data_IF_775010644168
#
_entry.id   IF_775010644168
#
_cell.length_a   1.000
_cell.length_b   1.000
_cell.length_c   1.000
_cell.angle_alpha   90.00
_cell.angle_beta   90.00
_cell.angle_gamma   90.00
#
_symmetry.space_group_name_H-M   'P 1'
#
loop_
_entity.id
_entity.type
_entity.pdbx_description
1 polymer ?
#
# COMPACT_ATOMS: atom_id res chain seq x y z
N UNK A 1 -8.83 -1.47 -7.65
CA UNK A 1 -9.54 -1.25 -6.77
C UNK A 1 -8.56 0.60 -6.80
N UNK A 2 -8.97 1.68 -6.92
CA UNK A 2 -9.22 2.74 -7.09
C UNK A 2 -10.03 3.71 -6.83
N UNK A 3 -10.20 5.09 -7.39
CA UNK A 3 -11.30 6.15 -7.13
C UNK A 3 -12.54 5.90 -8.36
N UNK A 4 -12.22 4.90 -9.24
CA UNK A 4 -13.18 4.96 -10.71
C UNK A 4 -13.47 3.14 -10.14
N UNK A 5 -13.37 2.54 -9.55
CA UNK A 5 -13.71 0.97 -9.26
C UNK A 5 -13.32 1.00 -7.86
N UNK A 6 -14.52 1.40 -6.73
CA UNK A 6 -14.60 0.74 -5.33
C UNK A 6 -14.74 -0.09 -5.09
N UNK A 7 -14.58 -0.33 -3.52
CA UNK A 7 -15.41 -1.18 -3.23
C UNK A 7 -16.31 -1.88 -3.42
N UNK A 8 -17.09 -3.14 -3.87
CA UNK A 8 -18.59 -3.39 -3.59
C UNK A 8 -18.91 -3.08 -2.42
N UNK A 9 -20.20 -3.34 -2.14
CA UNK A 9 -20.83 -2.44 -0.94
C UNK A 9 -21.06 -3.55 0.19
N UNK A 10 -21.16 -5.21 -0.30
CA UNK A 10 -21.18 -6.16 0.21
C UNK A 10 -20.04 -6.89 0.40
N UNK A 11 -18.87 -5.63 0.19
CA UNK A 11 -17.40 -6.54 0.34
C UNK A 11 -17.23 -7.15 1.51
N UNK A 12 -16.45 -8.40 2.17
CA UNK A 12 -15.94 -9.08 3.24
C UNK A 12 -14.86 -9.56 2.82
N UNK A 13 -13.83 -9.35 3.90
CA UNK A 13 -12.81 -10.15 3.64
C UNK A 13 -12.00 -11.04 4.88
N UNK A 14 -12.88 -12.17 4.48
CA UNK A 14 -11.98 -13.29 5.92
C UNK A 14 -10.35 -13.07 5.90
N UNK A 15 -9.78 -12.76 7.47
CA UNK A 15 -8.30 -11.77 7.94
C UNK A 15 -7.52 -12.91 8.82
N UNK A 16 -6.28 -12.94 8.37
CA UNK A 16 -5.84 -13.45 9.43
C UNK A 16 -4.33 -12.70 9.95
N UNK A 17 -4.19 -12.81 11.29
CA UNK A 17 -3.16 -12.18 11.87
C UNK A 17 -1.77 -11.84 11.28
N UNK A 18 -1.17 -11.43 11.28
CA UNK A 18 0.24 -10.76 10.63
C UNK A 18 0.84 -10.08 11.88
N UNK A 19 1.73 -10.40 12.95
CA UNK A 19 2.31 -9.14 13.37
C UNK A 19 1.13 -9.04 14.12
N UNK A 20 1.72 -7.65 14.47
CA UNK A 20 0.29 -6.33 14.85
C UNK A 20 -0.84 -6.07 14.28
N UNK A 21 -0.42 -6.56 12.56
CA UNK A 21 -1.71 -6.69 11.84
C UNK A 21 -2.54 -7.56 11.16
N UNK A 22 -3.33 -7.22 11.07
CA UNK A 22 -4.39 -8.51 10.13
C UNK A 22 -4.23 -7.96 8.71
N UNK A 23 -4.26 -9.39 7.50
CA UNK A 23 -4.40 -9.58 6.19
C UNK A 23 -4.87 -10.33 5.34
N UNK A 24 -5.66 -10.02 4.31
CA UNK A 24 -6.65 -11.34 3.68
C UNK A 24 -6.02 -12.60 4.01
N UNK A 25 -6.90 -13.62 4.72
CA UNK A 25 -6.14 -15.11 4.53
C UNK A 25 -5.36 -15.69 3.55
N UNK A 26 -5.77 -15.45 2.72
CA UNK A 26 -5.19 -15.68 1.38
C UNK A 26 -4.39 -15.81 0.82
N UNK A 27 -3.11 -14.41 1.75
CA UNK A 27 -2.26 -13.94 1.13
C UNK A 27 -0.80 -13.30 2.51
N UNK A 28 -1.87 -14.17 3.81
CA UNK A 28 -1.20 -13.48 5.06
C UNK A 28 -0.27 -14.82 4.95
N UNK A 29 -0.22 -15.84 4.52
CA UNK A 29 1.46 -17.18 4.47
C UNK A 29 2.34 -16.18 3.52
N UNK A 30 1.89 -15.59 2.29
CA UNK A 30 2.95 -15.23 1.90
C UNK A 30 3.54 -13.64 2.36
N UNK A 31 2.55 -13.43 3.04
CA UNK A 31 3.52 -11.57 4.09
C UNK A 31 4.05 -11.97 4.70
N UNK A 32 3.41 -13.17 5.73
CA UNK A 32 4.69 -13.26 6.70
C UNK A 32 5.76 -13.91 6.41
N UNK A 33 6.12 -15.17 5.09
CA UNK A 33 7.21 -15.21 4.42
C UNK A 33 7.85 -14.77 3.99
N UNK A 34 7.71 -12.93 3.16
CA UNK A 34 8.21 -12.01 2.57
C UNK A 34 8.64 -11.75 4.06
N UNK A 35 8.06 -11.36 5.05
CA UNK A 35 8.65 -10.39 5.98
C UNK A 35 9.98 -11.31 6.63
N UNK A 36 9.47 -12.71 7.10
CA UNK A 36 10.39 -13.11 7.53
C UNK A 36 12.10 -13.34 7.06
N UNK A 37 11.97 -13.04 5.42
CA UNK A 37 12.93 -13.35 4.77
C UNK A 37 13.90 -12.53 4.44
N UNK A 38 13.16 -11.63 4.43
CA UNK A 38 13.58 -10.31 4.18
C UNK A 38 14.18 -10.04 5.86
N UNK A 39 13.77 -10.45 7.34
CA UNK A 39 14.41 -10.15 8.39
C UNK A 39 15.70 -11.08 8.68
N UNK A 40 15.68 -12.39 7.96
CA UNK A 40 16.72 -13.04 7.46
C UNK A 40 18.19 -12.50 7.02
N UNK A 41 18.41 -11.55 6.33
CA UNK A 41 19.14 -10.95 5.71
C UNK A 41 19.68 -9.53 6.35
N UNK A 42 19.22 -9.75 7.82
CA UNK A 42 19.63 -8.79 8.30
C UNK A 42 18.65 -7.35 8.05
N UNK A 43 17.43 -7.07 7.70
CA UNK A 43 16.82 -5.66 7.42
C UNK A 43 15.44 -6.23 7.95
N UNK A 44 15.11 -5.27 9.08
CA UNK A 44 13.75 -5.41 10.01
C UNK A 44 12.71 -4.62 9.86
N UNK A 45 11.64 -5.34 9.00
CA UNK A 45 10.62 -4.70 8.73
C UNK A 45 9.33 -4.58 9.50
N UNK A 46 8.60 -3.51 9.91
CA UNK A 46 7.78 -2.84 10.75
C UNK A 46 6.52 -2.91 9.94
N UNK A 47 5.47 -3.34 10.38
CA UNK A 47 4.18 -3.22 9.54
C UNK A 47 3.48 -1.95 10.66
N UNK A 48 3.35 -0.73 10.02
CA UNK A 48 2.63 0.37 10.03
C UNK A 48 0.76 -0.18 10.12
N UNK A 49 0.60 -0.61 8.59
CA UNK A 49 -0.76 -0.46 8.52
C UNK A 49 -1.03 -1.95 7.96
N UNK A 50 -2.14 -2.47 7.94
CA UNK A 50 -2.31 -3.53 6.53
C UNK A 50 -3.76 -3.66 6.24
N UNK A 51 -5.09 -4.18 6.53
CA UNK A 51 -6.55 -4.41 6.56
C UNK A 51 -7.02 -3.23 7.86
N UNK A 52 -7.71 -1.84 6.92
CA UNK A 52 -8.71 -1.39 7.45
C UNK A 52 -9.68 -1.80 6.92
N UNK A 53 -10.92 -0.95 8.04
CA UNK A 53 -12.06 -1.01 8.10
C UNK A 53 -12.44 0.39 7.51
N UNK A 54 -13.42 0.28 6.43
CA UNK A 54 -14.27 1.58 6.27
C UNK A 54 -14.27 3.04 6.88
N UNK A 55 -14.84 2.54 8.18
CA UNK A 55 -15.17 3.82 9.34
C UNK A 55 -13.35 4.16 9.83
N UNK A 56 -12.37 3.37 9.81
CA UNK A 56 -11.01 3.85 10.19
C UNK A 56 -10.29 4.63 8.77
N UNK A 57 -10.61 4.08 7.80
CA UNK A 57 -10.08 4.46 6.82
C UNK A 57 -10.63 6.07 6.40
N UNK A 58 -12.35 6.21 6.97
CA UNK A 58 -13.01 7.71 6.80
C UNK A 58 -12.41 8.40 8.11
N UNK A 59 -11.84 8.11 9.38
CA UNK A 59 -10.82 8.88 10.02
C UNK A 59 -9.63 9.41 9.98
N UNK A 60 -8.66 8.74 9.12
CA UNK A 60 -7.68 8.78 8.36
C UNK A 60 -8.21 9.98 7.70
N UNK A 61 -8.96 9.65 6.68
CA UNK A 61 -9.14 10.54 5.03
C UNK A 61 -9.77 12.22 5.95
N UNK A 62 -10.48 12.26 7.00
CA UNK A 62 -10.88 13.29 7.17
C UNK A 62 -9.78 13.46 8.40
N UNK A 63 -8.80 13.55 8.77
CA UNK A 63 -7.47 13.69 9.55
C UNK A 63 -7.04 14.04 8.24
N UNK A 64 -6.72 13.82 7.14
CA UNK A 64 -5.81 14.55 5.94
C UNK A 64 -6.46 15.61 5.51
N UNK A 65 -8.20 15.74 5.57
CA UNK A 65 -8.27 17.05 4.57
C UNK A 65 -8.12 18.08 5.63
N UNK A 66 -8.27 17.46 6.87
CA UNK A 66 -7.63 18.73 8.18
C UNK A 66 -6.38 19.16 8.02
N UNK A 67 -5.52 18.56 8.11
CA UNK A 67 -4.13 18.70 7.27
C UNK A 67 -3.98 19.65 6.31
N UNK A 68 -4.31 18.92 4.99
CA UNK A 68 -4.58 20.01 4.21
C UNK A 68 -4.77 21.39 4.23
N UNK A 69 -6.02 21.29 4.84
CA UNK A 69 -6.61 22.84 5.49
C UNK A 69 -5.84 23.86 5.53
N UNK A 70 -5.39 23.31 6.83
CA UNK A 70 -4.06 23.85 7.59
C UNK A 70 -3.00 24.00 7.52
N UNK A 71 -2.69 23.49 5.82
CA UNK A 71 -1.50 24.31 5.01
C UNK A 71 -1.65 25.29 3.93
N UNK A 72 -3.42 25.77 4.19
CA UNK A 72 -3.80 26.72 2.79
C UNK A 72 -3.89 26.15 1.55
N UNK A 73 -4.74 24.35 2.00
CA UNK A 73 -4.90 24.03 0.56
C UNK A 73 -6.18 24.52 -0.28
N UNK A 74 -6.20 24.67 -1.32
CA UNK A 74 -7.30 25.36 -2.43
C UNK A 74 -8.11 24.72 -2.13
N UNK A 75 -8.11 23.47 -2.20
CA UNK A 75 -9.00 22.06 -2.18
C UNK A 75 -8.20 21.20 -1.29
N UNK A 76 -8.88 21.61 -0.27
CA UNK A 76 -8.24 20.38 0.82
C UNK A 76 -8.65 18.82 0.82
N UNK A 77 -10.09 18.37 0.13
CA UNK A 77 -10.55 17.25 -0.18
C UNK A 77 -9.88 16.45 -1.15
N UNK A 78 -9.64 17.36 -2.51
CA UNK A 78 -9.20 16.51 -3.80
C UNK A 78 -7.52 16.42 -2.98
N UNK A 79 -6.83 17.24 -2.39
CA UNK A 79 -5.13 17.14 -2.13
C UNK A 79 -5.13 15.96 -0.70
N UNK A 80 -6.12 16.00 0.11
CA UNK A 80 -6.26 15.00 0.91
C UNK A 80 -6.15 13.43 0.26
N UNK A 81 -6.97 13.51 -0.83
CA UNK A 81 -7.48 12.23 -1.49
C UNK A 81 -6.26 11.76 -2.17
N UNK A 82 -4.97 12.46 -2.48
CA UNK A 82 -3.96 12.07 -2.74
C UNK A 82 -3.12 11.79 -2.30
N UNK A 83 -3.55 12.09 -0.79
CA UNK A 83 -2.43 11.36 0.17
C UNK A 83 -3.55 10.06 1.13
N UNK A 84 -4.35 10.19 0.80
CA UNK A 84 -5.25 9.09 1.78
C UNK A 84 -6.51 9.22 0.73
N UNK A 85 -6.38 8.03 0.24
CA UNK A 85 -7.58 7.35 -0.45
C UNK A 85 -8.98 7.55 -0.02
N UNK A 86 -9.79 7.85 -0.50
CA UNK A 86 -11.18 7.83 -0.01
C UNK A 86 -12.10 6.79 0.32
N UNK A 87 -12.71 6.82 1.82
CA UNK A 87 -13.05 5.11 2.16
C UNK A 87 -14.20 4.70 0.80
N UNK A 88 -13.58 3.42 1.19
CA UNK A 88 -14.26 2.37 -0.11
C UNK A 88 -13.25 2.36 -1.65
N UNK A 89 -12.50 3.38 -1.22
CA UNK A 89 -11.20 3.45 -2.27
C UNK A 89 -9.98 2.85 -2.18
N UNK A 90 -9.70 3.09 -0.96
CA UNK A 90 -8.49 2.56 -0.63
C UNK A 90 -7.86 0.53 -0.47
N UNK A 91 -6.81 0.20 -0.90
CA UNK A 91 -6.47 -1.13 -0.91
C UNK A 91 -6.29 -1.55 0.26
N UNK A 92 -6.24 -0.59 1.52
CA UNK A 92 -6.20 -1.25 2.98
C UNK A 92 -7.69 -1.89 3.26
N UNK A 93 -8.97 -1.33 2.74
CA UNK A 93 -10.38 -1.82 2.86
C UNK A 93 -10.24 -3.17 2.58
N UNK A 94 -9.38 -3.93 1.15
CA UNK A 94 -9.41 -5.00 0.84
C UNK A 94 -8.39 -5.98 1.35
N UNK A 95 -7.80 -5.73 2.49
CA UNK A 95 -6.79 -6.38 3.11
C UNK A 95 -5.46 -7.13 2.50
N UNK A 96 -5.45 -6.41 1.29
CA UNK A 96 -4.31 -6.85 0.32
C UNK A 96 -3.16 -5.77 0.04
N UNK A 97 -3.58 -5.05 0.90
CA UNK A 97 -2.65 -3.63 0.89
C UNK A 97 -1.57 -3.87 2.39
N UNK A 98 -0.41 -3.68 2.04
CA UNK A 98 0.82 -3.52 3.43
C UNK A 98 1.13 -2.33 3.61
N UNK A 99 1.35 -1.08 4.45
CA UNK A 99 2.53 -0.40 4.60
C UNK A 99 3.74 -0.93 5.85
N UNK A 100 4.59 -0.59 5.13
CA UNK A 100 5.90 -1.09 6.14
C UNK A 100 7.09 0.52 6.35
N UNK A 101 7.35 0.40 7.40
CA UNK A 101 8.35 1.36 8.14
C UNK A 101 9.48 0.22 8.62
N UNK A 102 10.68 0.58 9.24
CA UNK A 102 11.67 -0.07 9.90
C UNK A 102 11.95 0.03 11.45
N UNK A 103 12.38 -0.67 11.83
CA UNK A 103 12.71 -0.21 13.06
C UNK A 103 13.88 1.33 13.25
N UNK A 104 14.68 1.22 12.26
CA UNK A 104 15.26 2.58 12.49
C UNK A 104 14.85 3.73 11.84
N UNK A 105 13.47 3.62 11.21
CA UNK A 105 12.70 5.00 10.82
C UNK A 105 11.24 3.99 10.53
N UNK A 106 10.52 4.40 12.12
CA UNK A 106 9.39 4.12 12.01
C UNK A 106 8.44 4.72 11.52
N UNK A 107 8.48 5.47 11.01
CA UNK A 107 7.59 6.66 10.21
C UNK A 107 7.43 5.48 8.76
N UNK A 108 5.99 5.79 8.31
CA UNK A 108 5.40 5.43 6.86
C UNK A 108 5.48 6.19 6.17
N UNK A 109 6.61 6.85 5.94
CA UNK A 109 6.68 7.85 4.86
C UNK A 109 7.99 7.96 3.44
N UNK A 110 7.80 9.04 3.01
CA UNK A 110 9.12 8.89 1.91
C UNK A 110 10.56 8.75 2.52
N UNK A 111 10.77 8.84 3.60
CA UNK A 111 12.49 8.41 3.81
C UNK A 111 12.56 7.16 4.16
N UNK A 112 11.24 6.19 4.27
CA UNK A 112 11.39 4.68 4.41
C UNK A 112 12.17 4.42 3.10
N UNK A 113 12.42 4.77 1.78
CA UNK A 113 12.80 4.86 0.45
C UNK A 113 14.44 4.89 0.69
N UNK A 114 14.57 5.51 1.92
CA UNK A 114 16.16 5.11 1.72
C UNK A 114 16.85 3.99 2.89
N UNK A 115 15.71 3.66 3.35
CA UNK A 115 16.43 2.19 4.19
C UNK A 115 16.64 1.01 3.53
N UNK A 116 17.74 0.54 3.92
CA UNK A 116 17.55 -1.17 3.83
C UNK A 116 16.62 -2.18 3.30
N UNK A 117 15.75 -1.76 4.46
CA UNK A 117 14.63 -2.88 4.11
C UNK A 117 13.56 -2.54 2.95
N UNK A 118 13.57 -0.57 2.34
CA UNK A 118 12.66 -0.34 1.37
C UNK A 118 13.50 -0.97 0.18
N UNK A 119 15.08 -0.61 0.13
CA UNK A 119 16.01 -1.53 -0.88
C UNK A 119 15.47 -2.72 -0.93
N UNK A 120 15.38 -3.62 0.12
CA UNK A 120 15.02 -5.17 0.26
C UNK A 120 14.15 -5.39 -1.38
N UNK A 121 12.76 -4.65 -0.31
CA UNK A 121 11.51 -4.89 -0.73
C UNK A 121 11.48 -4.98 -2.54
N UNK A 122 12.11 -3.41 -2.99
CA UNK A 122 12.38 -3.14 -4.42
C UNK A 122 12.65 -3.94 -5.24
N UNK A 123 13.87 -4.97 -4.82
CA UNK A 123 14.14 -6.03 -5.14
C UNK A 123 13.86 -6.95 -4.90
N UNK A 124 12.75 -7.64 -4.42
CA UNK A 124 12.26 -9.03 -3.90
C UNK A 124 10.95 -9.00 -3.63
N UNK A 125 9.69 -8.04 -3.10
CA UNK A 125 8.80 -8.18 -3.41
C UNK A 125 7.81 -8.96 -4.18
N UNK A 126 8.31 -8.82 -5.23
CA UNK A 126 7.37 -9.64 -6.66
C UNK A 126 7.46 -10.91 -6.29
N UNK A 127 8.54 -11.30 -5.81
CA UNK A 127 8.72 -12.84 -5.78
C UNK A 127 7.59 -13.44 -5.08
N UNK A 128 6.80 -12.82 -3.96
CA UNK A 128 6.15 -12.99 -2.88
C UNK A 128 5.21 -12.78 -3.30
N UNK A 129 4.88 -11.83 -4.91
CA UNK A 129 3.43 -11.63 -5.05
C UNK A 129 3.17 -10.07 -4.60
N UNK A 130 4.17 -9.23 -4.25
CA UNK A 130 3.37 -7.97 -3.63
C UNK A 130 4.76 -7.53 -5.00
N UNK A 131 3.97 -5.73 -5.12
CA UNK A 131 4.19 -4.70 -6.06
C UNK A 131 4.67 -3.47 -5.52
N UNK A 132 5.10 -2.67 -5.24
CA UNK A 132 5.62 -1.33 -4.86
C UNK A 132 4.19 -0.79 -5.84
N UNK A 133 2.90 -0.19 -5.23
CA UNK A 133 1.82 -0.01 -5.80
C UNK A 133 1.56 1.36 -6.31
N UNK A 134 2.37 2.54 -5.72
CA UNK A 134 2.04 4.02 -6.03
C UNK A 134 4.03 4.07 -6.57
N UNK A 135 4.13 4.12 -7.36
CA UNK A 135 5.92 4.08 -7.97
C UNK A 135 5.78 5.72 -8.23
N UNK A 136 7.17 6.36 -7.92
CA UNK A 136 7.75 7.72 -8.59
C UNK A 136 7.06 7.87 -10.18
N UNK A 137 6.27 8.86 -10.86
CA UNK A 137 6.23 8.84 -12.69
C UNK A 137 4.96 8.26 -12.85
N UNK A 138 4.57 7.81 -11.93
CA UNK A 138 2.69 7.33 -12.43
C UNK A 138 1.92 7.67 -11.54
N UNK A 139 2.15 8.78 -10.73
CA UNK A 139 0.76 9.40 -10.00
C UNK A 139 -0.26 9.88 -11.10
N UNK A 140 -0.11 10.63 -11.99
CA UNK A 140 -1.23 10.54 -13.30
C UNK A 140 -2.08 9.46 -13.69
N UNK A 141 -1.29 8.29 -13.43
CA UNK A 141 -2.22 7.11 -13.68
C UNK A 141 -2.77 6.51 -12.75
N UNK A 142 -2.28 6.66 -11.16
CA UNK A 142 -2.90 5.65 -9.65
C UNK A 142 -3.20 6.81 -9.10
N UNK A 143 -3.65 8.09 -9.66
CA UNK A 143 -4.12 9.08 -8.64
C UNK A 143 -3.61 9.48 -6.94
N UNK A 144 -2.56 8.56 -6.83
CA UNK A 144 -2.22 8.65 -5.69
C UNK A 144 -0.49 8.68 -5.61
N UNK A 145 -0.05 9.94 -4.58
CA UNK A 145 1.31 10.01 -4.87
C UNK A 145 2.03 8.88 -4.71
N UNK A 146 3.76 9.25 -4.93
CA UNK A 146 4.78 8.24 -4.64
C UNK A 146 4.74 7.94 -2.98
N UNK A 147 4.36 6.89 -2.84
CA UNK A 147 4.62 6.04 -1.19
C UNK A 147 5.34 4.69 -1.81
N UNK A 148 6.54 4.63 -0.93
CA UNK A 148 8.10 3.94 -0.71
C UNK A 148 7.65 2.81 0.33
N UNK A 149 6.48 2.91 0.96
CA UNK A 149 5.95 2.43 1.91
C UNK A 149 4.84 1.53 1.72
N UNK A 150 4.32 1.64 0.80
CA UNK A 150 2.87 0.74 0.05
C UNK A 150 2.83 -0.12 -1.19
N UNK A 151 2.86 -1.71 -0.35
CA UNK A 151 3.00 -2.43 -0.98
C UNK A 151 1.67 -3.05 -1.16
N UNK A 152 1.41 -3.58 -2.65
CA UNK A 152 0.03 -4.74 -2.93
C UNK A 152 -0.02 -6.35 -3.06
N UNK A 153 -0.72 -7.10 -2.52
CA UNK A 153 -0.25 -7.72 -3.16
C UNK A 153 -1.35 -8.12 -4.83
N UNK A 154 -1.05 -9.03 -5.59
CA UNK A 154 -1.33 -8.96 -6.52
C UNK A 154 -1.15 -10.69 -7.40
N UNK A 155 -0.58 -11.46 -6.44
CA UNK A 155 -0.13 -12.81 -6.87
C UNK A 155 1.17 -12.65 -7.99
N UNK A 156 1.88 -13.91 -7.31
CA UNK A 156 3.36 -13.89 -7.95
C UNK A 156 3.47 -13.39 -9.47
N UNK A 157 2.89 -14.16 -10.00
CA UNK A 157 2.87 -14.13 -11.43
C UNK A 157 2.86 -13.07 -12.22
N UNK A 158 1.43 -12.30 -11.70
CA UNK A 158 1.32 -10.77 -11.67
C UNK A 158 2.91 -9.74 -11.69
N UNK A 159 2.53 -9.69 -10.20
CA UNK A 159 3.90 -9.02 -9.87
C UNK A 159 5.31 -8.90 -10.27
N UNK A 160 5.76 -10.75 -10.96
CA UNK A 160 6.57 -10.25 -11.76
C UNK A 160 6.69 -10.03 -13.18
N UNK A 161 5.63 -9.97 -13.86
CA UNK A 161 5.30 -9.47 -15.51
C UNK A 161 4.87 -7.80 -15.07
N UNK A 162 5.11 -7.29 -13.87
CA UNK A 162 4.77 -5.96 -13.90
C UNK A 162 6.31 -5.21 -13.31
N UNK A 163 6.80 -6.21 -12.33
CA UNK A 163 8.31 -5.78 -12.34
C UNK A 163 8.97 -5.60 -13.60
N UNK A 164 8.93 -6.85 -14.50
CA UNK A 164 9.78 -6.94 -15.79
C UNK A 164 9.23 -5.71 -16.51
N UNK A 165 7.91 -5.41 -16.72
CA UNK A 165 8.11 -4.29 -18.02
C UNK A 165 7.72 -3.22 -17.05
N UNK A 166 8.03 -2.81 -16.00
CA UNK A 166 8.31 -1.61 -15.25
C UNK A 166 6.65 -1.47 -15.25
N UNK A 167 5.52 -1.71 -14.86
CA UNK A 167 4.29 -1.40 -14.92
C UNK A 167 3.84 -0.65 -13.49
N UNK A 168 2.70 0.10 -13.61
CA UNK A 168 1.91 0.39 -12.56
C UNK A 168 0.72 -0.96 -12.92
N UNK A 169 -0.55 -0.54 -11.84
CA UNK A 169 -1.45 -2.05 -11.71
C UNK A 169 -2.19 -1.63 -13.00
N UNK A 170 -2.61 -0.39 -13.01
CA UNK A 170 -3.70 0.13 -14.40
C UNK A 170 -3.11 0.04 -15.34
N UNK A 171 -1.66 0.21 -15.91
CA UNK A 171 -1.12 0.03 -17.22
C UNK A 171 -1.34 -1.65 -17.32
N UNK A 172 -1.19 -2.62 -16.46
CA UNK A 172 -0.87 -4.24 -16.32
C UNK A 172 -2.47 -4.24 -16.70
N UNK A 173 -3.98 -4.15 -16.33
CA UNK A 173 -4.74 -3.60 -16.30
C UNK A 173 -5.41 -3.19 -17.64
N UNK A 174 -4.66 -2.65 -18.22
CA UNK A 174 -5.44 -1.80 -19.55
C UNK A 174 -6.43 -0.63 -19.44
N UNK A 175 -5.85 -0.06 -18.00
CA UNK A 175 -6.57 0.97 -17.33
C UNK A 175 -5.93 2.19 -17.17
N UNK A 176 -4.94 2.75 -18.04
CA UNK A 176 -4.25 4.07 -18.15
C UNK A 176 -4.53 4.23 -18.96
#
# INVERSE_FOLDING_TARGET
MNTTHPLPQNFTVKTSPVGNARFDSRAAGTLKKMIADCNKNGNHLLICSAYRSISYQTTLYKTEIRKAASHGAADAASEAATVVAKPGTSEHNLGLAVDFGSIKNELCDETFEKTPESKWLVKNAYKYGFILRYQKGKENLTGIIYEPWHYRYVGAAAAKEMREKHLCLEEYLGQA
#
